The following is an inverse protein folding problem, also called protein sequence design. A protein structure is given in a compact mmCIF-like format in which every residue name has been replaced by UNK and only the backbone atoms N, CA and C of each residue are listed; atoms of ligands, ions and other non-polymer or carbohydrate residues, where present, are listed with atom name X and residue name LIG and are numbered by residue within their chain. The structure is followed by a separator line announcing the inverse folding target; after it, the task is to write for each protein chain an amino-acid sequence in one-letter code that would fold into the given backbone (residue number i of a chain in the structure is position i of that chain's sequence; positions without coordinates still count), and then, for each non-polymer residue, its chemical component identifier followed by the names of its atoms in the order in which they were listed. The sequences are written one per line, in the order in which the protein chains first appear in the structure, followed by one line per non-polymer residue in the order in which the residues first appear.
data_IF_622876157095
#
_entry.id   IF_622876157095
#
_cell.length_a   1.000
_cell.length_b   1.000
_cell.length_c   1.000
_cell.angle_alpha   90.00
_cell.angle_beta   90.00
_cell.angle_gamma   90.00
#
_symmetry.space_group_name_H-M   'P 1'
#
loop_
_entity.id
_entity.type
_entity.pdbx_description
1 polymer ?
#
# COMPACT_ATOMS: atom_id res chain seq x y z
N UNK A 1 17.32 -2.11 11.60
CA UNK A 1 16.87 -1.67 10.36
C UNK A 1 15.32 -2.94 10.20
N UNK A 2 14.02 -2.16 10.71
CA UNK A 2 12.74 -2.70 10.23
C UNK A 2 11.92 -2.48 9.33
N UNK A 3 11.80 -3.43 8.46
CA UNK A 3 10.98 -2.88 7.38
C UNK A 3 9.70 -3.48 7.67
N UNK A 4 8.24 -2.67 7.35
CA UNK A 4 6.90 -2.77 7.69
C UNK A 4 6.27 -3.17 6.37
N UNK A 5 5.91 -4.36 6.09
CA UNK A 5 5.24 -4.43 4.93
C UNK A 5 3.45 -4.69 5.60
N UNK A 6 2.56 -4.52 4.71
CA UNK A 6 1.37 -4.26 4.83
C UNK A 6 0.68 -4.59 3.52
N UNK A 7 0.02 -5.75 3.88
CA UNK A 7 -0.96 -5.90 2.47
C UNK A 7 -2.21 -5.91 2.72
N UNK A 8 -3.07 -5.78 1.34
CA UNK A 8 -4.00 -5.27 1.92
C UNK A 8 -4.98 -5.42 0.70
N UNK A 9 -6.38 -6.14 1.51
CA UNK A 9 -7.61 -6.61 0.57
C UNK A 9 -8.90 -5.48 0.67
N UNK A 10 -9.19 -4.50 -0.60
CA UNK A 10 -9.62 -3.43 -0.22
C UNK A 10 -11.11 -4.17 0.08
N UNK A 11 -12.12 -3.46 0.43
CA UNK A 11 -13.69 -4.14 0.45
C UNK A 11 -13.86 -3.75 -1.21
N UNK A 12 -14.97 -4.75 -1.68
CA UNK A 12 -15.58 -4.75 -3.08
C UNK A 12 -16.06 -3.58 -3.47
N UNK A 13 -16.51 -2.84 -2.22
CA UNK A 13 -17.29 -1.11 -2.59
C UNK A 13 -16.20 0.05 -2.62
N UNK A 14 -14.86 -0.69 -2.52
CA UNK A 14 -13.39 0.41 -2.73
C UNK A 14 -13.50 0.97 -4.02
N UNK A 15 -13.45 2.03 -4.50
CA UNK A 15 -12.99 2.21 -6.18
C UNK A 15 -11.68 2.54 -6.43
N UNK A 16 -10.98 2.28 -7.51
CA UNK A 16 -9.93 2.22 -7.74
C UNK A 16 -8.82 4.02 -7.50
N UNK A 17 -10.41 5.20 -7.99
CA UNK A 17 -9.82 6.14 -7.57
C UNK A 17 -9.89 6.45 -5.97
N UNK A 18 -10.85 5.89 -5.55
CA UNK A 18 -10.65 5.88 -3.48
C UNK A 18 -8.87 5.32 -3.05
N UNK A 19 -9.02 4.34 -3.96
CA UNK A 19 -7.28 3.78 -3.76
C UNK A 19 -6.43 4.39 -3.83
N UNK A 20 -6.23 5.37 -5.35
CA UNK A 20 -5.09 5.68 -5.15
C UNK A 20 -5.07 7.46 -4.55
N UNK A 21 -6.17 7.71 -3.89
CA UNK A 21 -6.27 8.94 -2.96
C UNK A 21 -5.69 8.37 -1.64
N UNK A 22 -6.15 6.90 -1.12
CA UNK A 22 -5.56 6.84 0.18
C UNK A 22 -3.95 6.77 -0.20
N UNK A 23 -3.27 6.14 -1.74
CA UNK A 23 -2.36 5.82 -1.76
C UNK A 23 -1.22 7.91 -1.44
N UNK A 24 -2.14 8.61 -2.18
CA UNK A 24 -1.57 9.54 -2.06
C UNK A 24 -1.46 10.48 -0.48
N UNK A 25 -2.43 10.19 0.24
CA UNK A 25 -2.61 10.35 1.38
C UNK A 25 -1.65 9.48 2.69
N UNK A 26 -1.08 8.44 2.11
CA UNK A 26 -0.23 7.59 2.93
C UNK A 26 1.20 8.39 2.24
N UNK A 27 1.57 9.02 1.33
CA UNK A 27 2.44 9.29 1.09
C UNK A 27 3.03 10.53 1.55
N UNK A 28 1.63 11.38 1.64
CA UNK A 28 2.05 12.72 2.79
C UNK A 28 2.29 12.64 3.80
N UNK A 29 2.49 11.08 4.26
CA UNK A 29 2.85 11.00 5.67
C UNK A 29 4.23 11.17 5.88
N UNK A 30 5.22 11.03 4.59
CA UNK A 30 6.46 11.18 4.61
C UNK A 30 7.25 11.87 5.31
N UNK A 31 8.17 12.22 6.16
CA UNK A 31 8.69 13.51 6.82
C UNK A 31 8.49 13.91 7.80
N UNK A 32 6.53 13.04 8.48
CA UNK A 32 6.18 13.20 9.22
C UNK A 32 6.34 12.78 10.70
N UNK A 33 6.98 11.57 10.57
CA UNK A 33 7.28 10.57 11.34
C UNK A 33 8.51 10.42 11.88
N UNK A 34 9.30 10.71 13.05
CA UNK A 34 10.50 10.25 13.33
C UNK A 34 10.77 8.73 13.24
N UNK A 35 11.70 8.74 12.45
CA UNK A 35 12.58 7.51 11.87
C UNK A 35 11.74 6.43 11.20
N UNK A 36 10.72 6.88 10.51
CA UNK A 36 9.81 6.24 9.33
C UNK A 36 10.48 7.19 8.10
N UNK A 37 11.13 6.03 7.29
CA UNK A 37 11.93 5.94 6.32
C UNK A 37 10.80 6.07 4.75
N UNK A 38 11.11 5.70 3.45
CA UNK A 38 10.69 5.71 2.49
C UNK A 38 9.22 5.27 2.76
N UNK A 39 8.33 5.82 1.87
CA UNK A 39 7.23 4.70 1.42
C UNK A 39 6.97 4.46 0.36
N UNK A 40 6.81 3.42 -0.03
CA UNK A 40 6.48 2.94 -1.36
C UNK A 40 5.16 2.12 -1.76
N UNK A 41 4.00 1.88 -2.06
CA UNK A 41 2.90 1.78 -2.37
C UNK A 41 2.37 1.54 -3.67
N UNK A 42 1.28 0.39 -3.61
CA UNK A 42 1.09 0.13 -4.92
C UNK A 42 0.00 -1.30 -5.03
N UNK A 43 -0.24 -1.61 -6.38
CA UNK A 43 -1.05 -2.95 -7.18
C UNK A 43 0.17 -4.13 -6.86
N UNK A 44 -0.24 -5.55 -6.80
CA UNK A 44 0.36 -6.53 -7.26
C UNK A 44 0.41 -6.81 -8.29
N UNK A 45 1.81 -6.58 -9.25
CA UNK A 45 1.76 -7.11 -10.73
C UNK A 45 2.49 -8.17 -10.80
N UNK A 46 2.26 -9.49 -9.91
CA UNK A 46 3.01 -10.87 -9.90
C UNK A 46 2.21 -11.93 -10.30
N UNK A 47 3.47 -12.19 -11.57
CA UNK A 47 2.40 -13.04 -12.53
C UNK A 47 2.25 -14.81 -11.97
N UNK A 48 2.98 -14.61 -10.92
CA UNK A 48 2.85 -15.95 -10.02
C UNK A 48 1.29 -16.33 -9.40
N UNK A 49 0.26 -14.78 -9.18
CA UNK A 49 -1.37 -14.85 -8.86
C UNK A 49 -1.73 -15.89 -7.37
N UNK A 50 -0.53 -15.75 -6.76
CA UNK A 50 -0.36 -16.07 -5.32
C UNK A 50 -0.83 -15.22 -4.35
N UNK A 51 -1.51 -13.88 -4.27
CA UNK A 51 -1.67 -13.11 -3.58
C UNK A 51 -3.05 -13.23 -2.65
N UNK A 52 -3.63 -14.46 -2.97
CA UNK A 52 -4.65 -14.87 -2.01
C UNK A 52 -6.10 -13.74 -1.58
N UNK A 53 -5.84 -12.82 -2.81
CA UNK A 53 -6.76 -11.58 -2.48
C UNK A 53 -6.18 -10.58 -1.90
N UNK A 54 -5.15 -10.18 -1.57
CA UNK A 54 -4.00 -9.35 -0.93
C UNK A 54 -3.34 -8.51 -2.32
N UNK A 55 -4.61 -7.78 -2.57
CA UNK A 55 -3.75 -7.56 -4.17
C UNK A 55 -3.34 -6.06 -4.15
N UNK A 56 -2.34 -5.70 -2.87
CA UNK A 56 -2.30 -3.89 -2.49
C UNK A 56 -1.08 -4.16 -1.95
N UNK A 57 -0.43 -3.03 -1.17
CA UNK A 57 0.56 -3.04 -0.23
C UNK A 57 1.50 -1.99 -0.20
N UNK A 58 1.89 -1.86 1.21
CA UNK A 58 2.90 -0.80 1.01
C UNK A 58 4.25 -1.29 2.15
N UNK A 59 4.96 -0.59 1.89
CA UNK A 59 6.64 -0.91 2.50
C UNK A 59 7.00 0.53 2.83
#
# INVERSE_FOLDING_TARGET
MVRHIVLIRFRPEVTEAEIAALWDELRAIDGKVPGLGAIHAGRSESPEQIERGYMHGFT
#
